data_IF_145784561916
#
_entry.id   IF_145784561916
#
_cell.length_a   1.000
_cell.length_b   1.000
_cell.length_c   1.000
_cell.angle_alpha   90.00
_cell.angle_beta   90.00
_cell.angle_gamma   90.00
#
_symmetry.space_group_name_H-M   'P 1'
#
loop_
_entity.id
_entity.type
_entity.pdbx_description
1 polymer ?
#
# COMPACT_ATOMS: atom_id res chain seq x y z
N UNK A 1 -12.52 -2.79 -4.42
CA UNK A 1 -13.88 -3.99 -4.57
C UNK A 1 -14.49 -3.20 -3.21
N UNK A 2 -13.72 -2.92 -2.00
CA UNK A 2 -14.25 -2.65 -0.57
C UNK A 2 -14.75 -0.74 -0.67
N UNK A 3 -14.01 -0.28 -1.17
CA UNK A 3 -13.76 1.53 -0.71
C UNK A 3 -14.96 1.77 -2.17
N UNK A 4 -15.13 0.71 -2.81
CA UNK A 4 -16.02 1.66 -4.04
C UNK A 4 -17.72 1.07 -3.41
N UNK A 5 -17.86 0.31 -2.73
CA UNK A 5 -18.66 -0.02 -1.88
C UNK A 5 -19.24 0.45 -1.00
N UNK A 6 -18.84 2.16 -0.48
CA UNK A 6 -18.50 2.72 0.86
C UNK A 6 -17.81 2.13 2.61
N UNK A 7 -17.24 0.43 2.25
CA UNK A 7 -16.76 0.17 3.22
C UNK A 7 -14.81 0.88 3.19
N UNK A 8 -15.06 1.61 3.56
CA UNK A 8 -13.59 2.35 3.37
C UNK A 8 -12.85 1.91 5.18
N UNK A 9 -13.71 1.60 6.15
CA UNK A 9 -12.99 1.68 7.25
C UNK A 9 -12.60 -0.08 7.35
N UNK A 10 -13.36 -0.67 6.51
CA UNK A 10 -12.82 -2.40 6.33
C UNK A 10 -11.86 -2.21 5.41
N UNK A 11 -11.76 -1.58 4.89
CA UNK A 11 -10.68 -1.64 3.67
C UNK A 11 -9.60 -1.32 4.16
N UNK A 12 -9.13 -0.17 5.32
CA UNK A 12 -8.35 0.05 5.87
C UNK A 12 -7.62 -0.78 7.07
N UNK A 13 -8.82 -1.51 7.75
CA UNK A 13 -8.97 -2.17 8.78
C UNK A 13 -8.22 -3.65 7.98
N UNK A 14 -8.01 -4.21 6.47
CA UNK A 14 -7.65 -5.19 6.02
C UNK A 14 -6.50 -4.94 5.69
N UNK A 15 -5.86 -3.67 4.82
CA UNK A 15 -4.66 -3.45 4.78
C UNK A 15 -3.26 -3.50 6.13
N UNK A 16 -4.21 -2.69 6.44
CA UNK A 16 -3.31 -2.47 8.28
C UNK A 16 -3.10 -4.46 8.54
N UNK A 17 -4.06 -5.15 8.48
CA UNK A 17 -4.36 -6.58 9.29
C UNK A 17 -3.15 -6.95 8.37
N UNK A 18 -2.80 -6.79 6.78
CA UNK A 18 -2.33 -8.06 6.29
C UNK A 18 -0.55 -7.90 6.49
N UNK A 19 -0.55 -6.36 5.39
CA UNK A 19 0.58 -5.68 5.51
C UNK A 19 1.14 -4.35 6.48
N UNK A 20 0.70 -4.03 7.42
CA UNK A 20 0.77 -3.66 8.56
C UNK A 20 1.83 -4.37 9.38
N UNK A 21 1.27 -5.69 9.98
CA UNK A 21 1.93 -6.51 10.17
C UNK A 21 3.88 -7.02 9.70
N UNK A 22 3.51 -6.95 8.39
CA UNK A 22 4.31 -7.39 7.49
C UNK A 22 5.54 -5.98 7.91
N UNK A 23 5.12 -4.71 8.07
CA UNK A 23 6.33 -4.01 8.17
C UNK A 23 6.40 -3.39 9.64
N UNK A 24 5.42 -4.02 10.54
CA UNK A 24 6.24 -4.05 11.89
C UNK A 24 7.38 -5.10 12.46
N UNK A 25 7.18 -5.82 11.45
CA UNK A 25 8.74 -6.78 12.07
C UNK A 25 10.14 -5.71 11.37
N UNK A 26 10.99 -5.78 12.46
CA UNK A 26 12.13 -4.37 12.41
C UNK A 26 13.13 -4.74 11.56
N UNK A 27 13.05 -6.31 11.09
CA UNK A 27 13.97 -6.71 9.67
C UNK A 27 14.06 -6.70 8.42
N UNK A 28 12.43 -6.21 8.48
CA UNK A 28 12.43 -5.98 7.03
C UNK A 28 11.42 -4.54 6.76
N UNK A 29 11.47 -4.11 5.53
CA UNK A 29 10.46 -2.99 4.69
C UNK A 29 10.04 -3.21 3.94
N UNK A 30 9.87 -4.56 3.50
CA UNK A 30 9.23 -4.55 2.29
C UNK A 30 7.47 -5.84 2.61
N UNK A 31 7.70 -5.91 1.00
CA UNK A 31 6.03 -6.98 1.38
C UNK A 31 6.73 -8.35 0.64
N UNK A 32 6.08 -9.29 2.04
CA UNK A 32 6.37 -10.58 1.78
C UNK A 32 5.15 -11.37 0.98
N UNK A 33 6.21 -12.49 0.48
CA UNK A 33 5.66 -13.69 -0.73
C UNK A 33 4.47 -14.09 0.02
N UNK A 34 4.25 -14.41 1.69
CA UNK A 34 3.46 -15.12 2.09
C UNK A 34 3.22 -14.16 3.80
N UNK A 35 2.11 -14.05 4.45
CA UNK A 35 2.23 -14.05 5.49
C UNK A 35 0.87 -14.56 6.52
N UNK A 36 1.32 -15.35 8.06
CA UNK A 36 0.58 -15.38 8.68
C UNK A 36 0.68 -15.03 9.87
N UNK A 37 -0.07 -14.82 10.53
CA UNK A 37 -0.45 -14.01 11.47
C UNK A 37 -0.25 -15.55 13.17
N UNK A 38 0.01 -16.63 13.03
CA UNK A 38 0.16 -17.38 13.61
C UNK A 38 1.56 -18.06 13.38
N UNK A 39 1.92 -17.54 12.41
CA UNK A 39 3.57 -18.35 12.09
C UNK A 39 4.08 -17.25 13.04
N UNK A 40 5.54 -17.96 14.45
CA UNK A 40 6.46 -17.03 14.84
C UNK A 40 7.54 -17.43 14.88
N UNK A 41 8.42 -17.01 14.94
CA UNK A 41 10.24 -17.06 14.69
C UNK A 41 10.98 -17.69 13.38
N UNK A 42 11.29 -18.75 13.20
CA UNK A 42 12.37 -19.69 11.99
C UNK A 42 10.39 -19.83 10.89
N UNK A 43 9.33 -20.20 11.27
CA UNK A 43 8.40 -20.74 10.84
C UNK A 43 7.69 -19.00 10.02
N UNK A 44 8.37 -18.18 10.14
CA UNK A 44 7.51 -17.54 9.53
C UNK A 44 8.31 -17.33 8.37
N UNK A 45 9.56 -17.73 8.17
CA UNK A 45 10.21 -17.62 6.80
C UNK A 45 10.56 -18.93 5.90
N UNK A 46 9.77 -20.00 6.70
CA UNK A 46 9.05 -21.45 6.02
C UNK A 46 8.46 -20.92 4.84
N UNK A 47 8.47 -21.63 3.78
CA UNK A 47 7.45 -21.62 2.51
C UNK A 47 8.08 -22.83 1.39
N UNK A 48 6.95 -23.09 1.09
CA UNK A 48 6.85 -24.49 0.21
C UNK A 48 7.61 -25.63 0.86
N UNK A 49 7.07 -25.78 2.04
CA UNK A 49 7.96 -26.63 2.76
C UNK A 49 9.17 -26.73 3.42
N UNK A 50 10.23 -25.64 2.79
CA UNK A 50 11.32 -25.56 3.35
C UNK A 50 12.03 -24.37 4.31
N UNK A 51 12.80 -24.53 4.97
CA UNK A 51 12.80 -23.67 6.17
C UNK A 51 13.37 -22.12 5.27
N UNK A 52 13.07 -21.24 5.29
CA UNK A 52 14.34 -19.94 4.83
C UNK A 52 13.61 -19.35 3.45
N UNK A 53 12.62 -20.40 2.85
CA UNK A 53 12.38 -20.58 1.61
C UNK A 53 11.31 -18.91 0.92
N UNK A 54 10.82 -18.25 2.04
CA UNK A 54 9.47 -17.09 1.87
C UNK A 54 10.65 -15.97 1.20
N UNK A 55 10.10 -16.01 0.01
CA UNK A 55 10.45 -14.55 -0.22
C UNK A 55 10.01 -13.31 0.50
N UNK A 56 11.25 -12.33 0.98
CA UNK A 56 10.51 -11.18 1.86
C UNK A 56 10.36 -9.81 1.15
N UNK A 57 10.92 -10.14 -0.17
CA UNK A 57 10.37 -8.99 -1.10
C UNK A 57 9.94 -9.61 -2.35
N UNK A 58 8.67 -9.31 -2.48
CA UNK A 58 7.83 -10.20 -3.41
C UNK A 58 6.85 -9.01 -3.99
N UNK A 59 7.16 -8.91 -5.16
CA UNK A 59 6.54 -8.09 -6.33
C UNK A 59 4.62 -8.20 -6.28
N UNK A 60 4.49 -9.51 -6.27
CA UNK A 60 2.73 -9.59 -6.22
C UNK A 60 2.01 -9.39 -4.70
N UNK A 61 3.14 -9.23 -3.69
CA UNK A 61 2.61 -8.73 -2.70
C UNK A 61 2.67 -6.81 -2.28
N UNK A 62 3.20 -6.34 -3.44
CA UNK A 62 3.74 -4.90 -3.50
C UNK A 62 2.01 -3.72 -3.99
N UNK A 63 1.47 -4.60 -4.44
CA UNK A 63 -0.09 -3.95 -4.53
C UNK A 63 -0.94 -3.06 -4.14
N UNK A 64 0.00 -3.25 -2.02
CA UNK A 64 -0.67 -1.85 -1.50
C UNK A 64 0.59 -0.67 -1.77
N UNK A 65 1.07 -0.51 -2.33
CA UNK A 65 1.70 0.89 -2.66
C UNK A 65 0.77 1.54 -4.00
N UNK A 66 0.72 0.90 -4.82
CA UNK A 66 -0.38 1.50 -5.53
C UNK A 66 -1.84 1.26 -5.72
N UNK A 67 -2.29 0.60 -4.60
CA UNK A 67 -3.66 1.40 -3.69
C UNK A 67 -3.49 2.34 -3.39
N UNK A 68 -2.79 2.77 -2.41
CA UNK A 68 -2.44 3.61 -1.70
C UNK A 68 -2.03 5.13 -2.69
N UNK A 69 -1.89 4.99 -4.06
CA UNK A 69 -1.36 6.41 -4.36
C UNK A 69 -3.10 6.22 -5.38
N UNK A 70 -3.54 4.77 -5.64
CA UNK A 70 -4.98 5.08 -6.84
C UNK A 70 -5.94 5.05 -6.12
N UNK A 71 -6.10 4.56 -4.73
CA UNK A 71 -7.26 4.38 -3.98
C UNK A 71 -7.39 5.46 -2.48
N UNK A 72 -5.95 5.37 -1.91
CA UNK A 72 -6.03 5.81 -0.87
C UNK A 72 -6.27 8.06 -1.08
N UNK A 73 -4.92 8.25 -1.65
CA UNK A 73 -4.13 9.69 -2.10
C UNK A 73 -5.36 10.22 -3.57
N UNK A 74 -6.08 8.83 -4.40
CA UNK A 74 -7.16 8.85 -5.15
C UNK A 74 -6.46 9.88 -7.16
N UNK A 75 -4.97 9.52 -6.86
CA UNK A 75 -4.14 10.38 -8.00
C UNK A 75 -3.92 9.26 -8.62
N UNK A 76 -4.77 9.20 -10.03
CA UNK A 76 -4.91 8.52 -11.31
C UNK A 76 -4.65 9.89 -12.47
N UNK A 77 -4.12 8.96 -13.63
CA UNK A 77 -3.98 9.61 -15.09
C UNK A 77 -5.67 9.69 -15.35
N UNK A 78 -5.77 11.26 -16.02
CA UNK A 78 -7.01 11.00 -16.83
C UNK A 78 -6.63 10.97 -18.02
N UNK A 79 -5.47 10.98 -18.88
CA UNK A 79 -5.11 10.58 -20.08
C UNK A 79 -3.52 9.90 -20.15
N UNK A 80 -3.32 9.37 -21.37
CA UNK A 80 -2.48 8.50 -21.92
C UNK A 80 -0.84 9.42 -21.44
N UNK A 81 0.02 8.31 -20.65
CA UNK A 81 0.74 8.91 -20.92
C UNK A 81 1.25 10.31 -19.28
N UNK A 82 0.36 9.91 -18.50
CA UNK A 82 0.01 11.25 -17.50
C UNK A 82 0.37 12.60 -18.01
N UNK A 83 -0.63 13.01 -18.93
CA UNK A 83 -0.14 14.45 -18.98
C UNK A 83 -1.28 15.37 -18.29
N UNK A 84 -2.32 14.69 -18.32
CA UNK A 84 -3.30 15.07 -17.01
C UNK A 84 -3.86 13.94 -16.37
N UNK A 85 -3.61 14.38 -14.83
CA UNK A 85 -4.48 13.44 -14.14
C UNK A 85 -4.83 14.33 -13.06
N UNK A 86 -5.73 13.49 -12.16
CA UNK A 86 -6.75 13.77 -10.99
C UNK A 86 -6.56 13.72 -9.81
N UNK A 87 -6.66 13.85 -8.63
CA UNK A 87 -6.63 13.89 -7.19
C UNK A 87 -7.62 14.01 -6.28
N UNK A 88 -8.27 13.00 -5.83
CA UNK A 88 -9.24 12.62 -5.12
C UNK A 88 -8.93 12.06 -4.17
N UNK A 89 -8.44 12.69 -2.87
CA UNK A 89 -7.94 11.84 -1.85
C UNK A 89 -9.18 11.34 -0.85
N UNK A 90 -9.26 10.35 -0.22
CA UNK A 90 -10.23 9.85 0.82
C UNK A 90 -10.53 10.94 1.53
N UNK A 91 -11.75 11.27 2.13
CA UNK A 91 -11.79 11.80 3.26
C UNK A 91 -11.58 11.25 5.00
N UNK A 92 -10.43 12.28 5.89
CA UNK A 92 -10.83 12.24 7.20
C UNK A 92 -8.94 11.16 7.02
N UNK A 93 -8.32 11.33 5.87
CA UNK A 93 -6.95 11.16 6.17
C UNK A 93 -6.01 12.06 7.00
N UNK A 94 -4.91 11.82 7.62
CA UNK A 94 -4.13 13.13 8.01
C UNK A 94 -3.28 13.66 7.00
N UNK A 95 -3.08 14.33 7.98
CA UNK A 95 -1.62 15.27 6.79
C UNK A 95 -0.60 14.64 6.32
N UNK A 96 -0.61 14.70 5.14
CA UNK A 96 0.83 13.99 4.48
C UNK A 96 0.74 14.59 3.32
N UNK A 97 2.79 14.51 2.94
CA UNK A 97 3.31 14.49 1.42
C UNK A 97 3.63 13.24 1.05
N UNK A 98 3.70 13.19 -0.45
CA UNK A 98 3.86 12.04 -0.75
C UNK A 98 4.79 12.54 -2.45
N UNK A 99 5.38 11.76 -2.95
CA UNK A 99 6.12 11.54 -4.05
C UNK A 99 5.37 10.58 -4.92
N UNK A 100 5.28 10.83 -6.05
CA UNK A 100 4.56 9.83 -6.84
C UNK A 100 5.19 9.79 -8.07
N UNK A 101 6.06 8.60 -8.28
CA UNK A 101 6.79 8.64 -9.53
C UNK A 101 5.85 8.65 -11.01
N UNK A 102 5.95 9.58 -11.90
CA UNK A 102 4.83 9.00 -13.01
C UNK A 102 6.09 8.88 -14.29
N UNK A 103 5.65 8.83 -15.86
CA UNK A 103 6.56 9.12 -16.98
C UNK A 103 6.60 9.59 -17.06
N UNK A 104 6.07 11.54 -16.32
CA UNK A 104 7.00 12.42 -17.30
C UNK A 104 7.59 13.20 -15.74
N UNK A 105 7.91 12.18 -14.66
CA UNK A 105 8.90 13.04 -13.71
C UNK A 105 8.13 13.14 -12.38
N UNK A 106 8.72 13.34 -11.60
CA UNK A 106 7.76 12.96 -9.68
C UNK A 106 6.93 14.09 -9.88
N UNK A 107 5.69 13.16 -9.36
CA UNK A 107 4.52 14.60 -8.53
C UNK A 107 4.46 14.54 -7.16
N UNK A 108 4.63 15.61 -6.97
CA UNK A 108 4.44 16.07 -5.84
C UNK A 108 3.16 16.27 -5.27
N UNK A 109 2.75 15.63 -3.95
CA UNK A 109 1.08 15.77 -3.56
C UNK A 109 1.58 15.94 -2.08
N UNK A 110 0.52 17.07 -1.46
CA UNK A 110 0.60 16.56 -0.43
C UNK A 110 -1.26 17.11 -0.01
N UNK A 111 -1.36 16.81 1.12
CA UNK A 111 -2.72 16.74 1.70
C UNK A 111 -2.59 17.38 3.15
N UNK A 112 -3.56 18.47 3.18
CA UNK A 112 -3.60 19.14 4.68
C UNK A 112 -5.32 18.97 4.86
N UNK A 113 -5.79 18.46 5.92
CA UNK A 113 -7.06 18.87 6.97
C UNK A 113 -7.68 20.11 7.03
N UNK A 114 -6.74 20.91 7.17
CA UNK A 114 -6.89 22.31 7.41
C UNK A 114 -7.58 23.10 6.28
N UNK A 115 -7.46 22.80 4.80
CA UNK A 115 -7.73 23.47 4.11
C UNK A 115 -8.54 22.30 3.05
N UNK A 116 -9.88 22.26 3.89
CA UNK A 116 -11.13 21.15 2.82
C UNK A 116 -12.10 22.11 3.95
#
# INVERSE_FOLDING_TARGET
ALKRAGYVKEFFAGLEKVFGAMLDQRETTTFWEGYDAKEKGAEMYRFYGRPFAKSLCHVWSAWPAFLFVSEVMGVKPTSDGWQTHEAKPLPGLPDFHATIPTPRGMLEFRYNTSEQ
#
